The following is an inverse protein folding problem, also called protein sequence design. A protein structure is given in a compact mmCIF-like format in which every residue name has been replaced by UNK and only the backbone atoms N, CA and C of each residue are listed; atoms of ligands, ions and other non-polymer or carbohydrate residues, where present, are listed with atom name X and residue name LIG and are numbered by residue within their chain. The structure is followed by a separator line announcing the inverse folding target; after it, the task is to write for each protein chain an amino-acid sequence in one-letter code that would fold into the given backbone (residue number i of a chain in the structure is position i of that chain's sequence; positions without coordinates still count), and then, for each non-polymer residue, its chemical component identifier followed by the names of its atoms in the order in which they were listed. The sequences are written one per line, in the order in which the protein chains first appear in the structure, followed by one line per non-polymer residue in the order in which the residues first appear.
data_IF_433259189199
#
_entry.id   IF_433259189199
#
_cell.length_a   1.000
_cell.length_b   1.000
_cell.length_c   1.000
_cell.angle_alpha   90.00
_cell.angle_beta   90.00
_cell.angle_gamma   90.00
#
_symmetry.space_group_name_H-M   'P 1'
#
loop_
_entity.id
_entity.type
_entity.pdbx_description
1 polymer ?
#
# COMPACT_ATOMS: atom_id res chain seq x y z
N UNK A 1 -10.78 57.75 -50.90
CA UNK A 1 -10.79 57.82 -50.18
C UNK A 1 -11.51 56.39 -49.81
N UNK A 2 -11.88 56.05 -48.34
CA UNK A 2 -12.23 54.71 -48.07
C UNK A 2 -11.11 53.37 -47.71
N UNK A 3 -10.36 53.45 -47.03
CA UNK A 3 -10.03 52.35 -46.43
C UNK A 3 -10.93 51.58 -45.27
N UNK A 4 -11.07 50.28 -46.06
CA UNK A 4 -12.15 49.65 -45.15
C UNK A 4 -11.82 48.55 -44.21
N UNK A 5 -12.31 49.29 -43.00
CA UNK A 5 -11.55 48.84 -41.61
C UNK A 5 -12.41 47.54 -41.27
N UNK A 6 -11.91 46.25 -41.37
CA UNK A 6 -12.52 44.98 -41.17
C UNK A 6 -12.77 44.80 -39.61
N UNK A 7 -14.16 44.94 -39.06
CA UNK A 7 -14.53 45.03 -37.54
C UNK A 7 -14.17 43.64 -37.41
N UNK A 8 -12.71 42.95 -36.64
CA UNK A 8 -12.48 41.55 -36.06
C UNK A 8 -14.04 41.41 -35.12
N UNK A 9 -14.53 40.42 -35.45
CA UNK A 9 -15.44 39.54 -34.36
C UNK A 9 -14.62 38.81 -33.60
N UNK A 10 -14.75 39.68 -32.31
CA UNK A 10 -14.97 39.13 -31.00
C UNK A 10 -15.13 37.85 -30.55
N UNK A 11 -14.37 36.94 -31.36
CA UNK A 11 -14.78 35.74 -30.68
C UNK A 11 -15.05 35.77 -29.17
N UNK A 12 -16.36 35.46 -28.48
CA UNK A 12 -16.18 35.34 -27.14
C UNK A 12 -15.84 33.90 -27.11
N UNK A 13 -14.86 33.77 -26.31
CA UNK A 13 -14.13 32.33 -25.46
C UNK A 13 -14.98 31.51 -24.76
N UNK A 14 -15.71 30.72 -25.25
CA UNK A 14 -16.43 29.44 -24.51
C UNK A 14 -16.30 29.76 -22.78
N UNK A 15 -16.97 30.38 -21.80
CA UNK A 15 -16.62 30.74 -20.71
C UNK A 15 -17.74 28.95 -20.26
N UNK A 16 -16.64 28.08 -20.45
CA UNK A 16 -16.53 26.75 -19.58
C UNK A 16 -17.52 26.92 -18.63
N UNK A 17 -18.95 26.90 -18.66
CA UNK A 17 -19.25 26.77 -17.47
C UNK A 17 -19.40 25.39 -16.59
N UNK A 18 -18.47 25.98 -15.54
CA UNK A 18 -18.10 25.01 -14.25
C UNK A 18 -19.51 24.68 -13.76
N UNK A 19 -20.06 23.51 -13.71
CA UNK A 19 -20.68 22.91 -13.21
C UNK A 19 -21.06 23.15 -11.79
N UNK A 20 -22.28 23.65 -11.09
CA UNK A 20 -22.70 24.38 -10.29
C UNK A 20 -22.11 23.28 -8.80
N UNK A 21 -22.33 23.45 -8.21
CA UNK A 21 -21.64 23.36 -6.74
C UNK A 21 -22.65 22.29 -6.37
N UNK A 22 -24.19 21.99 -6.28
CA UNK A 22 -25.35 21.11 -6.78
C UNK A 22 -25.06 19.48 -7.96
N UNK A 23 -23.91 20.04 -8.51
CA UNK A 23 -24.42 19.02 -9.98
C UNK A 23 -22.85 18.33 -9.35
N UNK A 24 -21.98 19.24 -8.74
CA UNK A 24 -20.57 18.10 -8.87
C UNK A 24 -20.81 17.57 -7.91
N UNK A 25 -21.00 17.61 -6.44
CA UNK A 25 -21.68 16.67 -5.25
C UNK A 25 -22.70 15.67 -5.81
N UNK A 26 -23.39 15.40 -7.18
CA UNK A 26 -23.99 13.88 -7.55
C UNK A 26 -23.32 13.08 -6.99
N UNK A 27 -23.65 12.61 -6.68
CA UNK A 27 -22.75 10.63 -6.42
C UNK A 27 -22.15 10.16 -7.62
N UNK A 28 -23.02 10.24 -8.76
CA UNK A 28 -22.32 9.58 -9.82
C UNK A 28 -21.26 10.57 -10.04
N UNK A 29 -21.24 12.15 -10.14
CA UNK A 29 -19.69 13.37 -10.51
C UNK A 29 -18.72 13.06 -9.36
N UNK A 30 -19.05 12.12 -8.05
CA UNK A 30 -17.78 12.16 -7.33
C UNK A 30 -17.18 11.07 -7.41
N UNK A 31 -18.29 9.92 -7.56
CA UNK A 31 -17.60 8.73 -8.11
C UNK A 31 -16.57 8.54 -9.40
N UNK A 32 -17.58 9.47 -10.25
CA UNK A 32 -16.07 9.52 -11.37
C UNK A 32 -14.93 10.35 -11.30
N UNK A 33 -15.51 11.89 -10.31
CA UNK A 33 -13.96 12.45 -9.89
C UNK A 33 -13.52 11.05 -9.08
N UNK A 34 -13.56 10.74 -8.03
CA UNK A 34 -12.72 10.05 -7.53
C UNK A 34 -12.24 8.81 -8.13
N UNK A 35 -12.77 8.14 -9.37
CA UNK A 35 -11.97 7.01 -10.01
C UNK A 35 -10.95 8.02 -11.23
N UNK A 36 -10.95 9.41 -11.46
CA UNK A 36 -10.52 9.87 -12.55
C UNK A 36 -8.90 10.25 -11.33
N UNK A 37 -8.67 10.70 -10.20
CA UNK A 37 -7.90 11.25 -9.24
C UNK A 37 -7.44 9.58 -8.58
N UNK A 38 -7.86 8.59 -8.68
CA UNK A 38 -7.21 7.45 -8.36
C UNK A 38 -6.34 6.63 -9.54
N UNK A 39 -6.31 7.47 -11.06
CA UNK A 39 -5.82 6.72 -11.92
C UNK A 39 -3.74 6.98 -11.84
N UNK A 40 -3.56 8.36 -10.73
CA UNK A 40 -2.41 8.45 -10.36
C UNK A 40 -2.04 7.85 -9.47
N UNK A 41 -2.69 7.58 -8.17
CA UNK A 41 -2.03 7.25 -6.94
C UNK A 41 -3.20 6.01 -6.46
N UNK A 42 -2.74 5.03 -6.18
CA UNK A 42 -3.76 4.14 -5.55
C UNK A 42 -4.24 4.87 -3.62
N UNK A 43 -5.59 4.79 -3.75
CA UNK A 43 -6.04 5.24 -2.40
C UNK A 43 -7.04 3.66 -1.85
N UNK A 44 -6.50 3.67 -0.77
CA UNK A 44 -6.85 2.52 -0.17
C UNK A 44 -8.40 2.47 0.26
N UNK A 45 -9.54 1.29 0.67
CA UNK A 45 -10.90 1.86 0.92
C UNK A 45 -11.27 2.73 2.06
N UNK A 46 -10.16 3.03 3.13
CA UNK A 46 -10.39 3.88 3.58
C UNK A 46 -9.95 5.36 3.36
N UNK A 47 -9.57 4.91 2.47
CA UNK A 47 -8.85 7.22 1.91
C UNK A 47 -9.48 8.15 2.09
N UNK A 48 -10.94 8.39 1.86
CA UNK A 48 -11.88 9.84 2.07
C UNK A 48 -12.09 9.15 3.41
N UNK A 49 -11.77 8.87 4.37
CA UNK A 49 -12.11 9.03 5.60
C UNK A 49 -10.84 9.57 6.04
N UNK A 50 -9.57 8.93 5.71
CA UNK A 50 -7.95 9.66 6.45
C UNK A 50 -7.90 10.89 5.71
N UNK A 51 -8.19 10.82 4.17
CA UNK A 51 -7.77 12.43 3.50
C UNK A 51 -9.11 14.01 4.56
N UNK A 52 -9.69 13.50 4.92
CA UNK A 52 -10.52 14.43 6.03
C UNK A 52 -10.30 14.76 7.70
N UNK A 53 -9.01 13.89 7.90
CA UNK A 53 -8.43 14.00 9.15
C UNK A 53 -6.97 14.12 9.43
N UNK A 54 -6.25 13.51 8.19
CA UNK A 54 -4.85 13.58 8.14
C UNK A 54 -4.40 14.36 6.78
N UNK A 55 -3.37 15.10 7.25
CA UNK A 55 -2.26 15.39 6.19
C UNK A 55 -1.76 13.76 4.94
N UNK A 56 -2.02 14.09 4.07
CA UNK A 56 -2.08 13.03 3.28
C UNK A 56 -0.93 13.20 2.34
N UNK A 57 -0.16 12.38 1.89
CA UNK A 57 1.34 11.95 1.56
C UNK A 57 1.16 11.20 0.06
N UNK A 58 1.89 11.07 -1.10
CA UNK A 58 1.99 10.25 -2.12
C UNK A 58 3.59 9.23 -1.91
N UNK A 59 3.53 7.77 -1.43
CA UNK A 59 4.53 7.49 -1.64
C UNK A 59 4.03 5.85 -2.07
N UNK A 60 5.26 5.55 -2.69
CA UNK A 60 5.47 4.00 -3.16
C UNK A 60 4.07 3.55 -4.43
N UNK A 61 3.43 4.58 -5.03
CA UNK A 61 2.20 4.55 -5.70
C UNK A 61 1.08 4.86 -4.76
N UNK A 62 0.95 5.00 -3.68
CA UNK A 62 0.19 5.45 -2.78
C UNK A 62 -0.19 6.65 -2.05
N UNK A 63 -1.44 7.07 -1.76
CA UNK A 63 -2.15 8.38 -1.16
C UNK A 63 -2.53 8.03 0.44
N UNK A 64 -1.42 8.21 1.24
CA UNK A 64 -1.33 7.55 2.69
C UNK A 64 -1.29 9.02 3.38
N UNK A 65 -2.40 8.85 4.92
CA UNK A 65 -2.46 9.75 5.76
C UNK A 65 -0.76 9.95 6.72
N UNK A 66 -0.11 10.72 6.87
CA UNK A 66 1.00 10.53 7.40
C UNK A 66 1.21 11.14 9.01
N UNK A 67 0.24 12.35 8.93
CA UNK A 67 0.14 12.87 10.45
C UNK A 67 -1.69 13.26 10.37
N UNK A 68 -2.30 12.99 12.09
CA UNK A 68 -3.13 13.56 11.92
C UNK A 68 -2.97 15.33 12.11
N UNK A 69 -4.69 16.04 11.40
CA UNK A 69 -4.52 17.51 11.45
C UNK A 69 -4.52 17.98 12.68
N UNK A 70 -4.92 17.17 13.91
CA UNK A 70 -5.19 17.55 15.13
C UNK A 70 -3.75 17.43 15.90
N UNK A 71 -3.22 18.24 16.56
CA UNK A 71 -2.09 18.14 17.76
C UNK A 71 -2.59 16.82 18.60
N UNK A 72 -1.97 15.82 17.89
CA UNK A 72 -2.41 14.28 19.32
C UNK A 72 -1.08 13.54 19.55
N UNK A 73 -0.18 13.93 19.35
CA UNK A 73 1.02 13.68 19.62
C UNK A 73 1.24 12.76 21.00
N UNK A 74 0.58 13.43 22.24
CA UNK A 74 0.93 12.47 23.53
C UNK A 74 -0.78 12.12 24.12
N UNK A 75 -1.42 12.37 23.12
CA UNK A 75 -2.55 11.62 23.48
C UNK A 75 -2.50 9.89 22.55
N UNK A 76 -2.11 9.64 21.66
CA UNK A 76 -1.48 9.06 21.09
C UNK A 76 -1.21 7.62 21.49
N UNK A 77 0.35 8.59 22.24
CA UNK A 77 1.44 7.80 23.36
C UNK A 77 0.53 6.87 24.30
N UNK A 78 -0.40 7.94 25.01
CA UNK A 78 -1.35 7.23 26.68
C UNK A 78 -2.35 6.54 25.65
N UNK A 79 -2.69 6.31 24.64
CA UNK A 79 -4.02 5.76 23.72
C UNK A 79 -3.21 4.31 23.60
N UNK A 80 -1.95 4.00 23.13
CA UNK A 80 -0.93 3.05 22.66
C UNK A 80 -0.58 2.28 24.23
N UNK A 81 -0.18 2.89 25.13
CA UNK A 81 -0.18 2.20 26.61
C UNK A 81 -0.83 2.21 27.60
N UNK A 82 -2.27 2.94 27.63
CA UNK A 82 -3.35 2.75 28.44
C UNK A 82 -4.78 2.18 27.78
N UNK A 83 -4.73 2.57 26.30
CA UNK A 83 -6.26 2.74 25.54
C UNK A 83 -5.57 1.39 24.33
N UNK A 84 -6.92 2.26 23.67
CA UNK A 84 -6.66 1.10 22.04
C UNK A 84 -6.21 2.54 20.98
N UNK A 85 -5.41 1.86 20.06
CA UNK A 85 -4.77 2.71 18.93
C UNK A 85 -5.38 1.97 17.83
N UNK A 86 -5.32 2.16 16.54
CA UNK A 86 -5.27 1.45 15.27
C UNK A 86 -4.40 1.96 14.62
N UNK A 87 -4.05 1.24 12.82
CA UNK A 87 -3.35 1.95 12.31
C UNK A 87 -4.05 1.25 11.26
N UNK A 88 -4.72 1.82 10.28
CA UNK A 88 -4.28 0.96 8.65
C UNK A 88 -3.21 1.07 7.97
N UNK A 89 -2.83 -0.39 7.58
CA UNK A 89 -1.80 -1.12 7.10
C UNK A 89 -2.38 -1.40 5.84
N UNK A 90 -3.46 -1.70 5.18
CA UNK A 90 -3.96 -2.14 3.80
C UNK A 90 -2.90 -1.89 3.04
N UNK A 91 -2.08 -1.09 3.36
CA UNK A 91 -0.78 -0.79 1.95
C UNK A 91 -0.05 -2.01 1.71
N UNK A 92 0.29 -3.25 2.59
CA UNK A 92 0.95 -4.10 2.73
C UNK A 92 0.59 -5.33 1.73
N UNK A 93 1.58 -5.84 0.41
CA UNK A 93 1.40 -6.56 -0.18
C UNK A 93 1.48 -7.63 0.26
N UNK A 94 0.75 -8.78 -0.24
CA UNK A 94 0.35 -10.30 0.36
C UNK A 94 0.46 -11.14 -1.19
N UNK A 95 1.76 -11.48 -0.79
CA UNK A 95 2.62 -12.67 -1.75
C UNK A 95 2.01 -13.73 -1.38
N UNK A 96 1.21 -14.89 -2.11
CA UNK A 96 1.18 -16.18 -1.77
C UNK A 96 1.81 -17.13 -2.24
N UNK A 97 2.55 -18.36 -1.50
CA UNK A 97 3.19 -18.92 -2.44
C UNK A 97 2.46 -20.50 -2.10
N UNK A 98 2.43 -21.86 -2.93
CA UNK A 98 2.01 -22.71 -2.81
C UNK A 98 2.52 -24.10 -3.38
N UNK A 99 3.22 -24.80 -3.00
CA UNK A 99 3.94 -26.17 -3.37
C UNK A 99 4.34 -26.71 -2.44
N UNK A 100 5.05 -27.95 -2.68
CA UNK A 100 6.04 -28.63 -2.01
C UNK A 100 6.61 -28.48 -1.06
N UNK A 101 6.60 -28.42 0.35
CA UNK A 101 7.30 -27.81 1.35
C UNK A 101 8.96 -27.70 0.86
N UNK A 102 9.36 -28.77 0.65
CA UNK A 102 11.28 -29.23 0.33
C UNK A 102 11.23 -28.25 -0.52
N UNK A 103 10.28 -28.17 -1.94
CA UNK A 103 10.99 -27.20 -2.72
C UNK A 103 10.50 -25.83 -2.52
N UNK A 104 9.76 -25.51 -1.89
CA UNK A 104 9.21 -24.05 -1.52
C UNK A 104 10.59 -23.54 -0.21
N UNK A 105 10.63 -24.54 0.96
CA UNK A 105 11.75 -24.01 1.39
C UNK A 105 13.72 -24.08 0.64
N UNK A 106 13.84 -24.86 -0.14
CA UNK A 106 15.07 -24.98 -1.22
C UNK A 106 14.86 -23.15 -1.96
N UNK A 107 14.02 -23.12 -2.58
CA UNK A 107 13.98 -21.22 -2.95
C UNK A 107 13.97 -20.78 -2.00
N UNK A 108 13.53 -20.81 -1.02
CA UNK A 108 13.41 -19.73 -0.13
C UNK A 108 14.61 -19.39 0.78
N UNK A 109 15.48 -20.69 0.84
CA UNK A 109 17.10 -20.62 1.57
C UNK A 109 17.93 -19.70 0.51
N UNK A 110 17.61 -19.57 -0.57
CA UNK A 110 18.48 -18.59 -1.62
C UNK A 110 18.20 -17.30 -1.23
N UNK A 111 17.35 -16.81 -0.92
CA UNK A 111 16.75 -15.30 -0.34
C UNK A 111 16.84 -14.93 1.04
N UNK A 112 17.21 -15.79 1.70
CA UNK A 112 17.21 -15.70 3.19
C UNK A 112 18.63 -16.42 3.93
N UNK A 113 18.89 -16.02 4.69
CA UNK A 113 20.04 -16.19 5.59
C UNK A 113 19.81 -17.06 7.19
N UNK A 114 20.56 -17.79 7.36
CA UNK A 114 20.64 -18.27 8.36
C UNK A 114 21.30 -17.55 9.19
N UNK A 115 22.38 -17.21 9.17
CA UNK A 115 22.82 -16.30 10.36
C UNK A 115 22.48 -15.09 10.48
N UNK A 116 21.41 -14.44 9.90
CA UNK A 116 20.21 -13.56 10.38
C UNK A 116 19.06 -13.45 11.57
N UNK A 117 19.32 -15.02 11.80
CA UNK A 117 18.16 -15.81 12.79
C UNK A 117 17.04 -16.44 12.22
N UNK A 118 15.99 -15.78 12.89
CA UNK A 118 14.95 -16.70 11.66
C UNK A 118 14.77 -16.94 10.62
N UNK A 119 14.41 -18.00 10.02
CA UNK A 119 14.70 -18.47 8.44
C UNK A 119 13.12 -19.24 8.24
N UNK A 120 12.27 -18.93 7.36
CA UNK A 120 11.19 -19.61 7.16
C UNK A 120 11.30 -21.02 7.39
N UNK A 121 12.33 -22.15 7.93
CA UNK A 121 12.21 -23.12 8.35
C UNK A 121 12.14 -23.57 9.34
N UNK A 122 12.29 -22.27 10.63
CA UNK A 122 12.22 -22.38 12.08
C UNK A 122 10.65 -23.21 12.22
N UNK A 123 11.18 -24.25 13.31
CA UNK A 123 9.72 -25.03 13.66
C UNK A 123 8.80 -24.49 14.02
N UNK A 124 8.75 -23.88 14.69
CA UNK A 124 7.50 -22.81 15.10
C UNK A 124 6.68 -22.11 14.34
N UNK A 125 7.40 -21.04 13.39
CA UNK A 125 6.58 -20.94 12.11
C UNK A 125 6.04 -21.95 11.15
N UNK A 126 6.89 -23.06 10.77
CA UNK A 126 6.03 -24.06 10.33
C UNK A 126 5.00 -24.84 10.77
N UNK A 127 4.86 -24.22 11.89
CA UNK A 127 3.78 -25.05 12.17
C UNK A 127 2.35 -24.15 11.66
N UNK A 128 2.14 -22.90 11.55
CA UNK A 128 1.34 -21.87 10.81
C UNK A 128 0.46 -21.21 12.28
N UNK A 129 1.45 -21.51 13.67
CA UNK A 129 0.86 -21.16 14.72
C UNK A 129 1.63 -19.52 15.10
N UNK A 130 2.80 -19.38 14.64
CA UNK A 130 3.21 -18.13 14.62
C UNK A 130 3.85 -17.63 13.32
N UNK A 131 3.17 -15.61 13.26
CA UNK A 131 3.98 -15.14 12.83
C UNK A 131 5.41 -15.03 13.35
N UNK A 132 6.43 -14.96 11.69
CA UNK A 132 8.05 -14.90 11.69
C UNK A 132 7.91 -13.44 10.59
N UNK A 133 9.44 -12.72 11.18
CA UNK A 133 10.03 -12.13 10.45
C UNK A 133 11.06 -12.10 10.19
N UNK A 134 11.87 -11.79 8.86
CA UNK A 134 13.39 -11.78 8.45
C UNK A 134 13.78 -10.64 7.44
N UNK A 135 14.41 -10.99 7.11
CA UNK A 135 15.37 -9.67 6.03
C UNK A 135 15.49 -10.66 4.72
N UNK A 136 15.08 -10.45 3.84
CA UNK A 136 14.84 -10.69 2.32
C UNK A 136 16.43 -10.07 1.82
N UNK A 137 16.99 -11.19 0.92
CA UNK A 137 18.39 -10.78 0.11
C UNK A 137 17.80 -11.12 -1.21
N UNK A 138 18.42 -10.44 -2.12
CA UNK A 138 18.58 -11.15 -4.01
C UNK A 138 19.27 -12.52 -3.63
N UNK A 139 19.20 -13.24 -4.20
CA UNK A 139 19.25 -14.79 -4.86
C UNK A 139 20.64 -14.85 -4.68
N UNK A 140 20.75 -15.64 -3.81
CA UNK A 140 22.79 -16.38 -3.59
C UNK A 140 23.69 -14.77 -3.42
N UNK A 141 23.18 -13.99 -2.89
CA UNK A 141 23.91 -12.78 -2.63
C UNK A 141 24.14 -12.52 -1.04
N UNK A 142 23.72 -12.96 -0.32
CA UNK A 142 23.71 -12.87 1.09
C UNK A 142 25.59 -12.53 1.47
N UNK A 143 26.04 -11.90 1.98
CA UNK A 143 25.46 -10.66 3.04
C UNK A 143 24.76 -9.62 1.96
N UNK A 144 25.52 -8.94 0.90
CA UNK A 144 24.77 -8.25 0.19
C UNK A 144 23.83 -8.18 -0.83
N UNK A 145 23.22 -7.16 -1.20
CA UNK A 145 22.16 -6.57 -1.96
C UNK A 145 20.83 -7.10 -1.31
N UNK A 146 20.83 -6.47 0.47
CA UNK A 146 19.49 -6.74 1.24
C UNK A 146 18.53 -6.06 0.69
N UNK A 147 17.46 -6.67 0.44
CA UNK A 147 15.84 -6.44 -0.15
C UNK A 147 15.08 -5.55 0.69
N UNK A 148 14.70 -6.29 1.68
CA UNK A 148 14.47 -5.51 3.26
C UNK A 148 13.70 -6.32 4.13
N UNK A 149 12.84 -5.76 5.11
CA UNK A 149 12.33 -6.64 6.15
C UNK A 149 11.02 -7.28 5.78
N UNK A 150 10.66 -8.49 5.75
CA UNK A 150 9.17 -9.25 5.15
C UNK A 150 8.37 -9.81 6.92
N UNK A 151 7.16 -9.98 6.99
CA UNK A 151 6.82 -10.81 7.58
C UNK A 151 6.44 -12.13 7.15
N UNK A 152 5.77 -12.99 7.57
CA UNK A 152 5.49 -14.11 6.72
C UNK A 152 4.48 -15.19 7.54
N UNK A 153 3.76 -15.66 7.70
CA UNK A 153 2.95 -16.58 7.96
C UNK A 153 2.79 -18.20 7.38
N UNK A 154 2.77 -19.30 7.68
CA UNK A 154 2.93 -20.56 6.79
C UNK A 154 1.23 -20.98 7.02
N UNK A 155 0.50 -21.23 5.92
CA UNK A 155 -1.14 -21.54 6.44
C UNK A 155 -0.58 -23.00 7.60
N UNK A 156 -1.59 -23.27 8.57
CA UNK A 156 -1.45 -24.95 9.32
C UNK A 156 -1.62 -26.27 8.40
N UNK A 157 -0.91 -26.72 8.56
CA UNK A 157 -1.26 -28.77 7.45
C UNK A 157 -2.80 -28.85 7.78
N UNK A 158 -2.91 -28.93 6.56
CA UNK A 158 -4.65 -29.42 6.20
C UNK A 158 -4.56 -30.51 5.99
N UNK A 159 -3.49 -31.78 5.89
CA UNK A 159 -3.27 -32.81 5.33
C UNK A 159 -3.28 -33.11 3.95
N UNK A 160 -3.00 -32.08 3.20
CA UNK A 160 -2.11 -31.89 2.17
C UNK A 160 -0.92 -32.11 1.95
N UNK A 161 -0.26 -32.57 0.91
CA UNK A 161 1.49 -32.23 0.22
C UNK A 161 1.65 -30.91 -0.04
N UNK A 162 0.42 -30.22 -0.38
CA UNK A 162 1.28 -29.23 -0.70
C UNK A 162 1.16 -28.24 0.36
N UNK A 163 1.92 -27.05 0.80
CA UNK A 163 1.98 -25.82 1.91
C UNK A 163 1.72 -24.83 0.99
N UNK A 164 1.33 -23.69 1.63
CA UNK A 164 0.42 -22.38 1.76
C UNK A 164 1.77 -21.69 2.50
N UNK A 165 1.77 -20.18 1.83
CA UNK A 165 2.89 -19.34 2.44
C UNK A 165 2.88 -17.99 2.25
N UNK A 166 2.19 -17.35 3.12
CA UNK A 166 1.89 -16.30 3.01
C UNK A 166 2.85 -15.24 3.43
N UNK A 167 3.40 -14.16 2.92
CA UNK A 167 4.55 -13.06 2.98
C UNK A 167 3.96 -11.91 2.77
N UNK A 168 4.32 -11.07 3.12
CA UNK A 168 3.45 -9.79 3.94
C UNK A 168 4.81 -8.84 3.51
N UNK A 169 4.80 -7.56 2.28
CA UNK A 169 5.90 -7.11 1.69
C UNK A 169 5.75 -5.67 1.66
N UNK A 170 6.44 -4.89 2.07
CA UNK A 170 6.16 -3.17 2.01
C UNK A 170 6.36 -2.57 0.65
N UNK A 171 5.59 -2.24 -0.24
CA UNK A 171 5.60 -1.62 -1.08
C UNK A 171 6.66 -0.93 -1.97
N UNK A 172 7.42 -0.57 -1.28
CA UNK A 172 8.85 -0.13 -1.40
C UNK A 172 9.82 -1.24 -1.98
N UNK A 173 9.64 -2.52 -1.74
CA UNK A 173 10.67 -3.34 -1.85
C UNK A 173 10.04 -4.43 -3.38
N UNK A 174 8.67 -4.11 -3.99
CA UNK A 174 8.23 -4.34 -5.14
C UNK A 174 8.79 -3.29 -6.22
N UNK A 175 9.22 -2.34 -6.39
CA UNK A 175 9.57 -1.11 -7.30
C UNK A 175 10.64 -2.02 -8.56
#
# INVERSE_FOLDING_TARGET
SKKQAEKAVHQKKEQSKTKCRKARRRHINLVAEFNHRQRKNIWLETHIWHAKRFHMVKKWGYCLGNSPTEKSYRACYRAMTKHCLLQDLSYYCCLELKGKENELLKQLARICSIDTGLTFQDASCLSGRFEGSLNLYRADHYPEDMLGPVTFIWKPRDGSENRQLWIWVHPALKQ
#
